data_IF_402900454022
#
_entry.id   IF_402900454022
#
_cell.length_a   1.000
_cell.length_b   1.000
_cell.length_c   1.000
_cell.angle_alpha   90.00
_cell.angle_beta   90.00
_cell.angle_gamma   90.00
#
_symmetry.space_group_name_H-M   'P 1'
#
loop_
_entity.id
_entity.type
_entity.pdbx_description
1 polymer ?
#
# COMPACT_ATOMS: atom_id res chain seq x y z
N UNK A 1 -28.32 5.17 10.10
CA UNK A 1 -27.16 4.55 9.52
C UNK A 1 -25.69 5.22 9.88
N UNK A 2 -24.59 5.05 10.16
CA UNK A 2 -23.76 5.05 10.67
C UNK A 2 -23.08 6.73 9.52
N UNK A 3 -22.93 7.85 10.12
CA UNK A 3 -22.32 9.01 9.28
C UNK A 3 -20.55 8.31 8.85
N UNK A 4 -20.48 8.91 7.65
CA UNK A 4 -19.16 8.94 7.15
C UNK A 4 -18.90 10.52 7.18
N UNK A 5 -18.45 11.17 7.97
CA UNK A 5 -17.62 12.14 8.02
C UNK A 5 -16.06 12.43 7.23
N UNK A 6 -15.80 13.55 6.48
CA UNK A 6 -14.38 13.56 6.42
C UNK A 6 -14.61 14.96 6.05
N UNK A 7 -13.02 15.43 6.65
CA UNK A 7 -12.95 17.01 6.98
C UNK A 7 -11.29 17.06 6.49
N UNK A 8 -10.77 18.08 5.52
CA UNK A 8 -9.52 18.06 5.23
C UNK A 8 -8.90 19.61 5.46
N UNK A 9 -7.66 20.00 6.15
CA UNK A 9 -7.26 21.17 6.19
C UNK A 9 -6.17 21.38 4.67
N UNK A 10 -5.89 22.35 4.15
CA UNK A 10 -4.90 22.46 3.28
C UNK A 10 -3.95 23.81 3.66
N UNK A 11 -3.23 24.06 3.71
CA UNK A 11 -2.31 25.44 3.99
C UNK A 11 -1.20 25.32 2.60
N UNK A 12 -1.48 26.45 2.13
CA UNK A 12 -0.30 26.92 0.95
C UNK A 12 0.87 27.92 1.33
N UNK A 13 2.00 27.59 1.98
CA UNK A 13 2.79 28.71 2.51
C UNK A 13 3.54 29.53 1.15
N UNK A 14 3.91 28.32 0.19
CA UNK A 14 4.21 29.29 -1.17
C UNK A 14 3.18 28.29 -2.69
N UNK A 15 3.22 28.52 -3.32
CA UNK A 15 2.69 28.19 -4.30
C UNK A 15 2.78 26.98 -4.98
N UNK A 16 4.38 26.22 -4.67
CA UNK A 16 4.78 24.86 -5.11
C UNK A 16 4.75 24.24 -3.63
N UNK A 17 4.24 25.08 -2.97
CA UNK A 17 4.37 23.68 -1.24
C UNK A 17 2.96 23.67 -0.47
N UNK A 18 2.34 22.61 -0.43
CA UNK A 18 1.27 22.42 0.09
C UNK A 18 1.40 21.36 1.49
N UNK A 19 1.09 22.41 2.77
CA UNK A 19 0.96 20.85 4.04
C UNK A 19 -0.55 20.65 4.30
N UNK A 20 -1.07 19.63 4.22
CA UNK A 20 -2.63 19.13 4.42
C UNK A 20 -2.86 18.39 5.98
N UNK A 21 -3.64 17.83 6.53
CA UNK A 21 -4.16 16.95 7.52
C UNK A 21 -5.56 17.01 7.22
N UNK A 22 -5.81 15.51 7.53
CA UNK A 22 -7.19 14.87 6.82
C UNK A 22 -7.85 14.00 7.80
N UNK A 23 -9.48 14.18 8.07
CA UNK A 23 -9.97 13.17 8.87
C UNK A 23 -10.62 12.61 8.00
N UNK A 24 -10.63 10.98 8.13
CA UNK A 24 -12.07 9.99 7.52
C UNK A 24 -12.36 9.51 8.00
N UNK A 25 -14.01 8.85 8.13
CA UNK A 25 -14.52 7.55 8.73
C UNK A 25 -15.33 7.30 7.67
N UNK A 26 -15.22 5.73 7.74
CA UNK A 26 -15.68 4.34 6.88
C UNK A 26 -16.49 3.78 7.96
N UNK A 27 -17.56 3.29 7.14
CA UNK A 27 -17.95 1.82 7.82
C UNK A 27 -18.43 0.32 6.20
N UNK A 28 -17.96 -0.59 7.25
CA UNK A 28 -18.21 -1.35 6.06
C UNK A 28 -19.53 -2.88 7.04
N UNK A 29 -20.31 -2.95 6.55
CA UNK A 29 -21.26 -3.89 6.69
C UNK A 29 -20.76 -4.78 7.23
N UNK A 30 -21.11 -6.06 8.15
CA UNK A 30 -20.57 -7.30 8.48
C UNK A 30 -21.96 -8.42 8.85
N UNK A 31 -21.81 -9.32 8.38
CA UNK A 31 -22.58 -10.80 9.10
C UNK A 31 -22.63 -10.87 10.13
N UNK A 32 -23.61 -11.59 11.12
CA UNK A 32 -23.26 -11.98 12.29
C UNK A 32 -24.27 -11.68 13.57
N UNK A 33 -24.03 -11.95 15.02
CA UNK A 33 -25.57 -11.41 15.36
C UNK A 33 -24.55 -12.08 17.44
N UNK A 34 -25.15 -11.30 18.24
CA UNK A 34 -24.55 -11.17 19.60
C UNK A 34 -25.35 -12.76 19.86
N UNK A 35 -24.85 -13.11 21.33
CA UNK A 35 -25.93 -13.35 21.98
C UNK A 35 -27.23 -13.73 22.13
N UNK A 36 -27.59 -12.28 22.01
CA UNK A 36 -29.10 -11.74 22.36
C UNK A 36 -29.69 -11.94 21.07
N UNK A 37 -29.28 -12.22 20.19
CA UNK A 37 -29.58 -12.31 18.69
C UNK A 37 -29.48 -11.05 18.21
N UNK A 38 -28.89 -9.74 18.29
CA UNK A 38 -29.08 -8.82 17.47
C UNK A 38 -27.63 -8.73 16.72
N UNK A 39 -28.16 -8.30 15.21
CA UNK A 39 -27.45 -7.81 14.22
C UNK A 39 -25.97 -7.27 14.89
N UNK A 40 -24.82 -7.62 14.35
CA UNK A 40 -23.54 -7.00 14.40
C UNK A 40 -23.61 -5.95 13.71
N UNK A 41 -23.11 -4.63 14.78
CA UNK A 41 -22.63 -3.33 14.00
C UNK A 41 -21.54 -3.50 13.09
N UNK A 42 -21.28 -2.49 12.23
CA UNK A 42 -20.83 -2.20 11.02
C UNK A 42 -18.97 -2.42 11.60
N UNK A 43 -18.13 -2.83 11.22
CA UNK A 43 -16.76 -2.52 11.23
C UNK A 43 -16.65 -0.79 10.67
N UNK A 44 -15.88 -0.38 11.61
CA UNK A 44 -15.90 0.85 11.88
C UNK A 44 -14.24 0.96 11.75
N UNK A 45 -13.72 2.71 10.20
CA UNK A 45 -12.35 2.61 9.99
C UNK A 45 -12.72 4.34 10.08
N UNK A 46 -11.40 4.67 11.04
CA UNK A 46 -11.23 5.85 11.36
C UNK A 46 -9.63 6.60 10.67
N UNK A 47 -9.12 7.34 10.00
CA UNK A 47 -8.14 7.20 9.57
C UNK A 47 -7.70 8.96 9.48
N UNK A 48 -6.84 9.64 10.43
CA UNK A 48 -5.32 10.24 10.60
C UNK A 48 -4.75 11.12 9.38
N UNK A 49 -4.21 11.68 8.41
CA UNK A 49 -3.12 11.60 7.54
C UNK A 49 -2.81 12.90 7.83
N UNK A 50 -1.20 13.07 7.65
CA UNK A 50 -1.03 14.41 7.31
C UNK A 50 0.38 14.47 6.63
N UNK A 51 0.03 15.69 5.92
CA UNK A 51 1.41 15.68 4.64
C UNK A 51 1.92 16.95 4.25
N UNK A 52 2.66 16.48 3.37
CA UNK A 52 3.51 17.77 2.44
C UNK A 52 3.75 17.64 1.26
N UNK A 53 3.24 18.37 0.30
CA UNK A 53 3.23 17.86 -1.55
C UNK A 53 3.91 19.27 -1.68
N UNK A 54 5.15 18.78 -2.34
CA UNK A 54 5.84 20.06 -2.98
C UNK A 54 6.25 20.10 -4.87
N UNK A 55 6.18 20.46 -5.28
CA UNK A 55 6.40 20.73 -6.87
C UNK A 55 7.75 21.62 -7.00
N UNK A 56 8.36 20.83 -8.01
CA UNK A 56 10.14 21.11 -8.50
C UNK A 56 9.72 21.43 -9.82
N UNK A 57 10.67 22.35 -10.54
CA UNK A 57 10.81 22.31 -11.60
C UNK A 57 9.76 22.68 -12.55
N UNK A 58 8.59 23.65 -12.01
CA UNK A 58 8.04 23.98 -12.36
C UNK A 58 6.66 23.35 -13.21
N UNK A 59 6.55 22.79 -11.79
CA UNK A 59 5.62 21.11 -11.54
C UNK A 59 5.74 20.26 -12.30
N UNK A 60 6.96 19.95 -12.98
CA UNK A 60 7.48 19.15 -13.74
C UNK A 60 7.58 17.62 -13.09
N UNK A 61 8.13 17.41 -11.64
CA UNK A 61 8.34 16.92 -10.77
C UNK A 61 7.34 17.23 -9.00
N UNK A 62 6.55 16.47 -8.87
CA UNK A 62 5.43 15.93 -7.78
C UNK A 62 6.36 15.41 -6.63
N UNK A 63 6.22 15.78 -5.26
CA UNK A 63 6.91 15.10 -4.55
C UNK A 63 5.63 14.74 -3.32
N UNK A 64 5.44 13.65 -2.35
CA UNK A 64 4.39 14.11 -1.25
C UNK A 64 5.25 13.08 -0.39
N UNK A 65 5.20 13.76 1.06
CA UNK A 65 5.56 12.72 2.13
C UNK A 65 4.43 12.48 3.25
N UNK A 66 3.82 12.24 3.50
CA UNK A 66 2.36 11.48 4.48
C UNK A 66 2.91 10.71 5.46
N UNK A 67 2.20 10.95 6.73
CA UNK A 67 2.09 10.15 7.95
C UNK A 67 0.81 9.70 7.72
N UNK A 68 0.18 8.52 8.42
CA UNK A 68 -1.10 8.24 8.92
C UNK A 68 -0.99 7.35 9.71
N UNK A 69 -2.54 7.44 10.81
CA UNK A 69 -2.91 6.32 11.44
C UNK A 69 -4.26 5.88 10.90
N UNK A 70 -4.54 4.56 11.21
CA UNK A 70 -6.01 3.95 10.76
C UNK A 70 -5.95 2.69 11.23
N UNK A 71 -7.11 3.56 12.57
CA UNK A 71 -7.90 1.90 13.24
C UNK A 71 -9.35 1.63 12.69
N UNK A 72 -9.50 0.29 12.46
CA UNK A 72 -10.86 -0.40 12.93
C UNK A 72 -11.14 -1.37 13.93
N UNK A 73 -12.67 -0.82 13.78
CA UNK A 73 -12.96 -0.72 15.04
C UNK A 73 -14.54 -1.61 15.11
N UNK A 74 -15.10 -2.53 16.01
CA UNK A 74 -15.99 -3.14 16.08
C UNK A 74 -15.76 -4.55 15.52
N UNK A 75 -14.63 -5.25 15.52
CA UNK A 75 -14.19 -6.78 15.42
C UNK A 75 -14.91 -7.55 16.46
N UNK A 76 -15.13 -8.78 15.05
CA UNK A 76 -15.45 -9.87 16.16
C UNK A 76 -14.39 -10.57 16.68
N UNK A 77 -14.81 -10.76 18.18
CA UNK A 77 -13.80 -11.26 18.62
C UNK A 77 -14.61 -12.74 19.62
N UNK A 78 -13.87 -13.79 20.06
CA UNK A 78 -14.24 -14.37 20.84
C UNK A 78 -15.04 -14.16 21.98
N UNK A 79 -16.38 -14.69 22.46
CA UNK A 79 -17.05 -13.88 23.61
C UNK A 79 -15.98 -14.73 24.86
N UNK A 80 -15.46 -13.83 25.96
CA UNK A 80 -14.98 -14.87 27.05
C UNK A 80 -15.50 -15.68 27.92
N UNK A 81 -17.09 -15.10 27.86
CA UNK A 81 -18.04 -16.16 28.21
C UNK A 81 -19.01 -17.16 27.64
N UNK A 82 -18.40 -17.37 26.82
CA UNK A 82 -19.68 -18.30 25.88
C UNK A 82 -18.08 -18.42 24.50
N UNK A 83 -18.13 -19.11 24.47
CA UNK A 83 -16.92 -19.22 23.06
C UNK A 83 -17.77 -19.52 22.04
N UNK A 84 -18.79 -20.48 22.02
CA UNK A 84 -19.60 -20.26 20.61
C UNK A 84 -20.13 -18.92 20.07
N UNK A 85 -20.30 -18.11 20.95
CA UNK A 85 -20.35 -16.58 20.32
C UNK A 85 -19.30 -15.91 20.25
N UNK A 86 -19.69 -14.58 19.53
CA UNK A 86 -18.71 -13.35 19.47
C UNK A 86 -19.17 -12.06 19.96
N UNK A 87 -18.34 -11.02 20.08
CA UNK A 87 -18.36 -9.85 20.68
C UNK A 87 -17.60 -9.08 19.69
N UNK A 88 -17.96 -7.44 19.58
CA UNK A 88 -17.30 -6.66 18.82
C UNK A 88 -16.75 -5.54 19.44
N UNK A 89 -15.65 -6.01 20.04
CA UNK A 89 -14.49 -5.29 20.87
C UNK A 89 -13.24 -5.66 20.45
N UNK A 90 -13.09 -6.15 19.44
CA UNK A 90 -11.66 -6.41 18.41
C UNK A 90 -11.28 -4.58 17.74
N UNK A 91 -10.34 -4.45 18.11
CA UNK A 91 -9.47 -3.29 17.29
C UNK A 91 -8.41 -3.74 16.49
N UNK A 92 -7.99 -3.17 15.29
CA UNK A 92 -6.44 -3.46 14.49
C UNK A 92 -6.14 -1.55 14.19
N UNK A 93 -5.11 -1.31 14.53
CA UNK A 93 -4.66 0.12 14.20
C UNK A 93 -3.05 -0.41 12.50
N UNK A 94 -3.29 0.41 11.74
CA UNK A 94 -2.54 0.55 11.12
C UNK A 94 -1.46 2.04 11.06
N UNK A 95 -0.15 2.30 11.26
CA UNK A 95 0.28 3.40 11.15
C UNK A 95 1.90 3.51 10.13
N UNK A 96 1.82 4.08 9.83
CA UNK A 96 2.87 4.28 8.58
C UNK A 96 3.21 5.85 7.90
N UNK A 97 4.12 5.67 7.32
CA UNK A 97 4.84 7.16 6.16
C UNK A 97 5.07 6.73 4.77
N UNK A 98 4.53 7.21 4.11
CA UNK A 98 4.37 7.54 2.68
C UNK A 98 5.44 8.51 1.77
N UNK A 99 6.42 7.75 1.03
CA UNK A 99 6.88 8.66 0.49
C UNK A 99 6.63 8.65 -1.08
N UNK A 100 6.43 9.48 -1.98
CA UNK A 100 5.80 9.71 -3.66
C UNK A 100 7.11 10.95 -4.51
N UNK A 101 7.02 10.24 -5.04
CA UNK A 101 8.49 10.89 -6.38
C UNK A 101 7.75 10.69 -7.67
N UNK A 102 6.49 11.69 -8.11
CA UNK A 102 6.14 11.17 -9.69
C UNK A 102 6.89 12.41 -10.21
N UNK A 103 6.94 12.19 -12.04
CA UNK A 103 7.37 13.77 -13.22
C UNK A 103 8.62 13.45 -14.03
N UNK A 104 8.80 14.47 -14.20
CA UNK A 104 10.45 14.55 -14.92
C UNK A 104 11.45 15.32 -13.99
N UNK A 105 12.47 15.08 -14.03
CA UNK A 105 13.69 15.54 -13.97
C UNK A 105 14.25 16.36 -14.89
N UNK A 106 14.29 15.94 -15.81
CA UNK A 106 14.09 16.46 -16.87
C UNK A 106 13.46 16.11 -18.28
N UNK A 107 13.06 16.72 -19.53
CA UNK A 107 11.97 16.67 -20.26
C UNK A 107 12.59 15.17 -20.86
N UNK A 108 13.61 14.62 -20.98
CA UNK A 108 13.83 13.10 -21.06
C UNK A 108 13.97 12.15 -20.06
N UNK A 109 13.97 12.78 -18.96
CA UNK A 109 14.33 11.17 -18.24
C UNK A 109 13.27 11.55 -17.12
N UNK A 110 12.13 10.68 -17.00
CA UNK A 110 10.48 10.34 -15.78
C UNK A 110 11.18 9.61 -14.82
N UNK A 111 10.88 9.63 -13.88
CA UNK A 111 10.65 9.06 -12.73
C UNK A 111 9.37 9.12 -11.77
N UNK A 112 8.87 7.47 -11.34
CA UNK A 112 7.93 7.53 -10.55
C UNK A 112 8.66 6.40 -9.39
N UNK A 113 8.91 7.35 -8.14
CA UNK A 113 8.87 6.66 -6.82
C UNK A 113 7.78 6.45 -5.68
N UNK A 114 7.67 5.56 -5.07
CA UNK A 114 7.01 4.92 -3.90
C UNK A 114 7.69 4.42 -2.98
N UNK A 115 7.35 5.13 -1.96
CA UNK A 115 7.88 4.29 -0.74
C UNK A 115 6.52 4.42 0.45
N UNK A 116 6.88 2.86 1.38
CA UNK A 116 5.81 2.89 1.89
C UNK A 116 6.12 2.35 3.82
N UNK A 117 6.01 2.44 4.42
CA UNK A 117 6.58 2.09 5.89
C UNK A 117 5.08 1.73 6.74
N UNK A 118 4.51 1.10 6.83
CA UNK A 118 3.79 0.32 7.52
C UNK A 118 3.69 -0.89 8.96
N UNK A 119 3.52 0.30 9.94
CA UNK A 119 3.22 -0.75 11.21
C UNK A 119 1.86 -1.36 10.96
N UNK A 120 1.10 -2.50 11.52
CA UNK A 120 -0.18 -2.96 11.36
C UNK A 120 -0.49 -4.17 12.61
N UNK A 121 -0.54 -3.78 13.56
CA UNK A 121 -1.24 -4.95 14.67
C UNK A 121 -2.69 -4.29 15.21
N UNK A 122 -2.72 -5.83 15.84
CA UNK A 122 -4.04 -6.29 16.96
C UNK A 122 -3.68 -4.95 18.01
N UNK A 123 -4.56 -4.13 18.22
CA UNK A 123 -4.36 -2.96 19.14
C UNK A 123 -5.69 -3.86 20.84
N UNK A 124 -6.29 -4.45 20.19
CA UNK A 124 -7.47 -4.84 21.10
C UNK A 124 -8.48 -6.10 20.83
N UNK A 125 -8.60 -6.78 21.84
CA UNK A 125 -9.09 -7.73 21.73
C UNK A 125 -8.92 -8.71 23.16
N UNK A 126 -9.77 -9.91 22.91
CA UNK A 126 -9.84 -10.53 24.24
C UNK A 126 -9.91 -12.45 23.74
N UNK A 127 -9.22 -12.31 22.78
CA UNK A 127 -8.97 -13.37 21.96
C UNK A 127 -7.43 -13.93 22.12
N UNK A 128 -7.14 -15.03 23.05
CA UNK A 128 -5.89 -15.42 23.47
C UNK A 128 -4.83 -15.95 22.44
N UNK A 129 -5.00 -16.59 21.50
CA UNK A 129 -5.01 -16.87 20.26
C UNK A 129 -4.32 -15.56 19.38
N UNK A 130 -4.36 -14.97 19.43
CA UNK A 130 -4.38 -13.30 18.57
C UNK A 130 -4.07 -11.75 20.07
N UNK A 131 -3.19 -12.09 20.61
CA UNK A 131 -3.46 -11.05 21.26
C UNK A 131 -2.70 -9.83 20.93
N UNK A 132 -2.93 -9.01 21.70
CA UNK A 132 -2.56 -7.35 21.19
C UNK A 132 -1.18 -7.37 20.77
N UNK A 133 -1.09 -6.60 20.15
CA UNK A 133 0.55 -6.38 19.52
C UNK A 133 0.65 -7.62 18.19
N UNK A 134 0.00 -8.46 17.84
CA UNK A 134 -0.14 -9.47 16.71
C UNK A 134 -0.09 -8.80 15.34
N UNK A 135 1.53 -8.69 14.62
CA UNK A 135 1.47 -7.92 13.56
C UNK A 135 0.48 -8.65 12.41
N UNK A 136 -0.34 -8.07 11.69
CA UNK A 136 -1.49 -8.54 10.73
C UNK A 136 -0.61 -9.04 9.85
N UNK A 137 -1.33 -10.34 9.18
CA UNK A 137 -1.22 -10.97 8.20
C UNK A 137 -0.75 -10.35 6.71
N UNK A 138 -0.11 -10.44 5.35
CA UNK A 138 -0.10 -10.07 4.48
C UNK A 138 0.72 -8.48 4.39
N UNK A 139 1.10 -8.41 5.71
CA UNK A 139 1.11 -6.69 5.39
C UNK A 139 2.50 -6.65 5.83
N UNK A 140 3.66 -6.28 4.49
CA UNK A 140 5.36 -6.08 4.85
C UNK A 140 5.25 -4.58 5.27
N UNK A 141 5.82 -4.58 6.28
CA UNK A 141 6.51 -3.66 6.96
C UNK A 141 7.09 -2.55 6.20
N UNK A 142 8.00 -3.04 4.93
CA UNK A 142 8.74 -2.17 4.28
C UNK A 142 8.55 -2.27 2.79
N UNK A 143 8.10 -1.58 1.72
CA UNK A 143 8.05 -1.58 0.55
C UNK A 143 7.86 -0.88 -0.31
N UNK A 144 9.03 -0.40 -1.46
CA UNK A 144 8.98 0.56 -2.25
C UNK A 144 9.10 0.07 -4.02
N UNK A 145 8.64 1.06 -4.86
CA UNK A 145 8.56 0.58 -6.39
C UNK A 145 9.26 1.98 -6.63
N UNK A 146 10.02 1.64 -7.56
CA UNK A 146 11.25 3.10 -8.52
C UNK A 146 10.82 2.47 -10.10
N UNK A 147 10.23 3.36 -10.70
CA UNK A 147 10.11 2.90 -12.44
C UNK A 147 10.73 4.29 -12.84
N UNK A 148 11.51 4.17 -13.54
CA UNK A 148 12.54 5.78 -14.12
C UNK A 148 12.49 5.30 -16.21
N UNK A 149 12.37 6.09 -16.82
CA UNK A 149 12.84 5.72 -18.30
C UNK A 149 13.18 7.38 -18.85
N UNK A 150 13.94 6.88 -19.76
CA UNK A 150 14.74 8.04 -20.80
C UNK A 150 14.37 7.77 -21.91
N UNK A 151 14.00 9.04 -22.99
CA UNK A 151 13.51 9.03 -24.23
C UNK A 151 14.56 10.21 -24.51
N UNK A 152 15.20 9.56 -26.28
CA UNK A 152 16.00 9.84 -26.46
C UNK A 152 15.38 11.12 -27.99
N UNK A 153 15.02 12.63 -27.48
CA UNK A 153 14.29 13.41 -28.51
C UNK A 153 14.83 14.21 -29.46
N UNK A 154 16.65 14.31 -29.99
CA UNK A 154 17.23 14.49 -30.91
C UNK A 154 17.92 13.54 -31.48
N UNK A 155 18.95 13.65 -32.51
CA UNK A 155 20.04 13.14 -33.06
C UNK A 155 19.13 11.70 -34.02
N UNK A 156 19.76 10.91 -34.17
CA UNK A 156 19.49 10.23 -35.62
C UNK A 156 18.37 8.83 -34.70
N UNK A 157 18.35 8.97 -33.64
CA UNK A 157 17.71 7.45 -32.86
C UNK A 157 16.81 8.75 -32.23
N UNK A 158 16.09 9.55 -32.27
CA UNK A 158 14.93 10.44 -31.66
C UNK A 158 13.90 9.47 -31.78
N UNK A 159 13.57 9.29 -30.47
CA UNK A 159 11.97 8.54 -30.25
C UNK A 159 12.21 7.45 -29.94
N UNK A 160 13.49 6.67 -29.61
CA UNK A 160 14.13 5.63 -28.91
C UNK A 160 13.63 6.07 -27.72
N UNK A 161 13.07 5.37 -26.54
CA UNK A 161 12.95 5.05 -24.91
C UNK A 161 13.50 3.93 -24.17
N UNK A 162 14.29 4.12 -23.44
CA UNK A 162 14.34 3.04 -22.38
C UNK A 162 14.32 3.36 -20.92
N UNK A 163 14.24 2.16 -20.18
CA UNK A 163 13.34 2.21 -18.63
C UNK A 163 13.89 1.01 -18.00
N UNK A 164 13.42 1.13 -16.71
CA UNK A 164 13.24 -0.03 -16.32
C UNK A 164 12.99 0.26 -14.59
N UNK A 165 12.19 -1.06 -14.09
CA UNK A 165 11.57 -0.80 -12.75
C UNK A 165 12.22 -1.50 -11.89
N UNK A 166 12.50 -1.12 -10.18
CA UNK A 166 12.70 -2.30 -8.89
C UNK A 166 12.08 -1.87 -8.15
N UNK A 167 11.18 -2.76 -7.86
CA UNK A 167 10.10 -3.69 -7.13
C UNK A 167 10.96 -4.29 -6.13
N UNK A 168 10.86 -3.74 -4.18
CA UNK A 168 11.08 -4.03 -3.20
C UNK A 168 10.13 -4.29 -2.09
N UNK A 169 9.89 -6.21 -2.06
CA UNK A 169 8.84 -6.22 -0.52
C UNK A 169 9.45 -6.56 0.40
N UNK A 170 9.63 -6.13 1.75
CA UNK A 170 10.14 -7.00 2.68
C UNK A 170 9.39 -7.99 3.52
N UNK A 171 9.60 -8.52 4.20
CA UNK A 171 9.24 -9.85 4.74
C UNK A 171 8.20 -9.55 5.48
N UNK A 172 6.86 -10.55 5.21
CA UNK A 172 5.73 -10.27 6.51
C UNK A 172 5.30 -11.56 6.85
N UNK A 173 3.79 -12.12 7.76
CA UNK A 173 3.61 -12.87 8.18
C UNK A 173 2.46 -13.05 7.19
N UNK A 174 2.46 -14.60 7.03
CA UNK A 174 1.36 -15.09 5.86
C UNK A 174 -0.14 -15.33 6.56
N UNK A 175 0.11 -15.52 7.87
CA UNK A 175 -1.21 -15.66 8.78
C UNK A 175 -1.00 -15.46 9.92
N UNK A 176 -2.16 -15.06 10.63
CA UNK A 176 -2.03 -14.63 12.17
C UNK A 176 -1.37 -14.94 13.06
N UNK A 177 -1.70 -16.18 12.62
CA UNK A 177 -0.71 -17.30 14.14
C UNK A 177 1.02 -16.90 13.18
N UNK A 178 1.25 -16.50 12.47
CA UNK A 178 2.77 -16.41 12.51
C UNK A 178 3.71 -17.39 12.09
N UNK A 179 2.76 -18.42 11.67
CA UNK A 179 3.39 -19.68 11.29
C UNK A 179 4.30 -20.01 9.76
N UNK A 180 3.90 -18.68 8.74
CA UNK A 180 4.14 -18.88 7.41
C UNK A 180 4.52 -17.56 7.41
N UNK A 181 5.87 -17.69 6.77
CA UNK A 181 6.73 -16.33 6.69
C UNK A 181 6.39 -16.24 5.55
N UNK A 182 6.58 -15.37 5.24
CA UNK A 182 6.94 -14.47 3.42
C UNK A 182 8.05 -13.81 3.24
N UNK A 183 9.01 -14.32 2.90
CA UNK A 183 10.46 -13.83 2.62
C UNK A 183 10.01 -12.81 1.59
N UNK A 184 11.24 -11.13 2.06
CA UNK A 184 11.99 -10.69 1.14
C UNK A 184 11.56 -10.72 -0.24
N UNK A 185 11.88 -9.91 -1.18
CA UNK A 185 12.02 -9.81 -2.80
C UNK A 185 12.19 -8.83 -3.32
N UNK A 186 12.33 -8.96 -4.30
CA UNK A 186 13.27 -7.66 -5.30
C UNK A 186 12.48 -8.59 -6.52
N UNK A 187 12.23 -7.15 -7.10
CA UNK A 187 11.49 -7.54 -9.01
C UNK A 187 12.49 -6.57 -9.77
N UNK A 188 12.87 -7.27 -10.85
CA UNK A 188 13.77 -5.54 -11.82
C UNK A 188 13.08 -6.28 -13.14
N UNK A 189 11.49 -5.14 -13.50
CA UNK A 189 11.60 -4.93 -15.22
C UNK A 189 12.49 -4.65 -16.09
N UNK A 190 12.60 -4.26 -17.22
CA UNK A 190 13.09 -3.58 -18.25
C UNK A 190 11.96 -3.29 -19.28
N UNK A 191 12.40 -2.24 -19.96
CA UNK A 191 11.65 -1.77 -21.45
C UNK A 191 12.82 -1.11 -22.25
N UNK A 192 12.22 -1.52 -23.45
CA UNK A 192 12.94 -0.77 -25.04
C UNK A 192 11.73 -0.27 -25.79
N UNK A 193 11.29 0.81 -26.16
CA UNK A 193 10.39 1.52 -27.05
C UNK A 193 11.01 2.32 -28.41
N UNK A 194 10.53 2.00 -29.70
CA UNK A 194 11.27 2.96 -30.70
C UNK A 194 9.42 3.56 -31.43
N UNK A 195 9.66 4.82 -31.08
CA UNK A 195 8.54 5.87 -31.41
C UNK A 195 8.73 6.54 -32.66
N UNK A 196 8.18 6.54 -34.12
CA UNK A 196 8.14 7.11 -34.90
C UNK A 196 7.04 7.85 -35.07
N UNK A 197 6.37 8.86 -36.67
CA UNK A 197 5.13 9.43 -36.70
C UNK A 197 4.02 8.34 -36.77
N UNK A 198 4.33 7.12 -37.98
CA UNK A 198 2.96 6.28 -37.48
C UNK A 198 3.20 4.74 -36.84
N UNK A 199 4.21 4.52 -36.04
CA UNK A 199 4.14 3.42 -35.41
C UNK A 199 5.12 3.55 -33.91
N UNK A 200 4.65 2.41 -33.12
CA UNK A 200 5.78 2.35 -31.90
C UNK A 200 5.90 0.58 -32.08
N UNK A 201 6.95 0.57 -31.79
CA UNK A 201 7.54 -0.68 -31.19
C UNK A 201 8.17 -1.07 -29.43
N UNK A 202 7.85 -1.80 -29.17
CA UNK A 202 8.49 -1.66 -27.90
C UNK A 202 8.14 -3.53 -27.16
N UNK A 203 9.73 -3.77 -26.29
CA UNK A 203 9.95 -5.09 -25.76
C UNK A 203 10.05 -4.50 -24.52
N UNK A 204 9.33 -5.42 -23.38
CA UNK A 204 9.42 -5.13 -21.83
C UNK A 204 9.88 -6.87 -21.87
N UNK A 205 10.63 -6.52 -20.72
CA UNK A 205 11.21 -8.03 -19.94
C UNK A 205 10.30 -7.34 -18.50
N UNK A 206 9.60 -8.22 -17.93
CA UNK A 206 9.31 -8.52 -16.49
C UNK A 206 10.13 -9.68 -15.85
N UNK A 207 10.48 -9.29 -14.36
CA UNK A 207 11.15 -10.20 -13.68
C UNK A 207 12.48 -10.56 -14.01
N UNK A 208 13.67 -9.95 -14.50
CA UNK A 208 14.68 -9.72 -15.51
C UNK A 208 15.68 -11.31 -14.71
N UNK A 209 15.69 -11.12 -13.24
CA UNK A 209 15.69 -12.51 -13.21
C UNK A 209 15.52 -13.68 -12.50
N UNK A 210 14.43 -13.27 -12.65
CA UNK A 210 13.34 -14.58 -12.81
C UNK A 210 13.41 -14.98 -11.25
N UNK A 211 13.07 -14.26 -10.57
CA UNK A 211 13.47 -14.26 -8.84
C UNK A 211 11.86 -14.84 -8.72
N UNK A 212 11.89 -16.10 -8.01
CA UNK A 212 10.87 -16.75 -7.42
C UNK A 212 10.18 -16.44 -5.88
N UNK A 213 8.93 -16.00 -5.93
CA UNK A 213 8.59 -15.27 -4.29
C UNK A 213 6.95 -15.51 -4.51
N UNK A 214 6.59 -14.89 -3.46
CA UNK A 214 4.95 -14.99 -3.06
C UNK A 214 5.02 -13.81 -2.61
N UNK A 215 3.71 -13.52 -3.50
CA UNK A 215 2.50 -12.29 -2.86
C UNK A 215 1.44 -12.29 -1.75
N UNK A 216 1.69 -13.26 -1.20
CA UNK A 216 0.83 -13.37 0.18
C UNK A 216 0.37 -14.88 0.51
N UNK A 217 -0.62 -15.08 1.30
CA UNK A 217 -0.98 -16.51 1.58
C UNK A 217 -2.29 -16.14 1.95
N UNK A 218 -3.61 -17.28 1.99
CA UNK A 218 -4.75 -17.08 2.44
C UNK A 218 -4.29 -18.70 3.64
N UNK A 219 -5.00 -18.45 4.57
CA UNK A 219 -4.68 -18.81 6.04
C UNK A 219 -3.53 -19.86 6.25
N UNK A 220 -3.51 -21.18 6.17
CA UNK A 220 -2.25 -21.89 6.78
C UNK A 220 -1.94 -22.87 5.18
N UNK A 221 -2.87 -22.70 4.52
CA UNK A 221 -2.79 -24.03 3.12
C UNK A 221 -2.37 -23.62 1.61
N UNK A 222 -2.68 -21.99 1.57
CA UNK A 222 -2.35 -21.69 0.43
C UNK A 222 -1.87 -20.66 -0.10
N UNK A 223 -0.31 -20.61 -0.81
CA UNK A 223 0.34 -19.38 -1.08
C UNK A 223 0.15 -19.37 -2.49
N UNK A 224 0.26 -17.47 -2.59
CA UNK A 224 0.12 -17.07 -3.93
C UNK A 224 1.68 -16.53 -4.90
N UNK A 225 1.97 -17.98 -5.46
CA UNK A 225 3.44 -17.83 -5.98
C UNK A 225 3.25 -16.25 -7.05
N UNK A 226 4.16 -15.41 -7.36
CA UNK A 226 4.50 -14.64 -8.47
C UNK A 226 4.62 -14.79 -9.85
N UNK A 227 4.61 -14.16 -10.31
CA UNK A 227 4.76 -14.67 -11.80
C UNK A 227 5.95 -14.71 -12.52
N UNK A 228 6.79 -15.74 -13.11
CA UNK A 228 8.02 -15.96 -13.40
C UNK A 228 7.82 -14.67 -14.75
N UNK A 229 9.46 -15.05 -14.92
CA UNK A 229 9.86 -13.83 -15.85
C UNK A 229 9.33 -14.02 -17.51
N UNK A 230 8.38 -12.80 -17.94
CA UNK A 230 7.87 -12.95 -19.52
C UNK A 230 8.51 -11.88 -20.03
#
# INVERSE_FOLDING_TARGET
>A
MPSRPRVGLVYLPMPDLSLYATYSQSFVPQSGQTKDGEAFDPITSKQWEAGVKKSFFNDRLSTSLAFYTLSKTNLPTIDPEDEEYKILIGKQTSKGIELSVNGEITPSWSVAFNYAYTHAEVTKTNDETYPVGTQLANISPSQFNLWTSYLIRKGPVKGLSFGGGWYFQGKSYGNMAHTIDLDAYHLVDCFVAYKRSFYKISANLKNVFNQEYYTGSQGNYLLFPGSART
#
